data_IF_953637796020
#
_entry.id   IF_953637796020
#
_cell.length_a   1.000
_cell.length_b   1.000
_cell.length_c   1.000
_cell.angle_alpha   90.00
_cell.angle_beta   90.00
_cell.angle_gamma   90.00
#
_symmetry.space_group_name_H-M   'P 1'
#
loop_
_entity.id
_entity.type
_entity.pdbx_description
1 polymer ?
#
# COMPACT_ATOMS: atom_id res chain seq x y z
N UNK A 1 -19.61 39.60 -0.44
CA UNK A 1 -19.91 38.28 -0.78
C UNK A 1 -19.56 37.37 -1.89
N UNK A 2 -19.51 37.24 -2.99
CA UNK A 2 -19.50 36.48 -4.16
C UNK A 2 -17.53 36.54 -4.39
N UNK A 3 -17.20 38.07 -3.86
CA UNK A 3 -15.70 38.18 -4.42
C UNK A 3 -14.89 37.19 -3.90
N UNK A 4 -15.16 37.36 -2.25
CA UNK A 4 -14.46 36.34 -1.04
C UNK A 4 -14.46 34.93 -1.56
N UNK A 5 -15.50 34.30 -1.79
CA UNK A 5 -15.40 32.68 -2.51
C UNK A 5 -14.94 32.97 -3.47
N UNK A 6 -15.03 33.31 -4.76
CA UNK A 6 -14.37 33.27 -5.75
C UNK A 6 -12.74 33.34 -5.73
N UNK A 7 -12.09 33.81 -4.56
CA UNK A 7 -10.99 34.01 -4.07
C UNK A 7 -10.07 33.02 -3.63
N UNK A 8 -11.02 32.54 -2.48
CA UNK A 8 -10.71 31.33 -1.77
C UNK A 8 -10.27 30.02 -2.27
N UNK A 9 -11.54 30.25 -3.31
CA UNK A 9 -11.93 28.68 -4.07
C UNK A 9 -10.53 28.70 -5.74
N UNK A 10 -10.35 29.96 -6.33
CA UNK A 10 -8.84 29.88 -6.53
C UNK A 10 -7.85 29.37 -6.07
N UNK A 11 -7.69 30.38 -4.81
CA UNK A 11 -6.00 29.77 -3.91
C UNK A 11 -5.69 28.30 -3.85
N UNK A 12 -7.09 27.81 -3.42
CA UNK A 12 -7.29 26.55 -2.87
C UNK A 12 -6.68 25.77 -4.27
N UNK A 13 -6.91 25.95 -5.65
CA UNK A 13 -7.22 25.52 -6.69
C UNK A 13 -5.57 25.52 -7.27
N UNK A 14 -4.98 26.95 -6.89
CA UNK A 14 -3.43 26.90 -7.37
C UNK A 14 -2.73 25.81 -5.95
N UNK A 15 -3.07 25.77 -5.19
CA UNK A 15 -2.51 25.29 -3.94
C UNK A 15 -2.45 23.44 -4.09
N UNK A 16 -3.59 22.94 -4.69
CA UNK A 16 -3.81 21.47 -4.74
C UNK A 16 -2.90 21.36 -6.08
N UNK A 17 -3.02 22.13 -7.44
CA UNK A 17 -1.88 22.02 -8.44
C UNK A 17 -0.88 21.94 -7.95
N UNK A 18 -0.03 23.08 -7.27
CA UNK A 18 1.06 23.15 -6.32
C UNK A 18 1.65 21.32 -6.10
N UNK A 19 0.89 21.28 -4.91
CA UNK A 19 1.10 19.80 -4.49
C UNK A 19 0.78 18.68 -5.44
N UNK A 20 -0.14 18.84 -6.29
CA UNK A 20 0.05 17.41 -7.23
C UNK A 20 1.05 17.67 -8.21
N UNK A 21 2.13 18.92 -8.71
CA UNK A 21 3.67 19.06 -9.36
C UNK A 21 4.33 18.40 -8.25
N UNK A 22 4.23 18.61 -7.01
CA UNK A 22 5.66 17.85 -6.41
C UNK A 22 5.19 16.72 -6.03
N UNK A 23 4.30 16.27 -6.05
CA UNK A 23 3.77 14.79 -5.71
C UNK A 23 4.33 13.76 -7.41
N UNK A 24 4.00 14.47 -8.39
CA UNK A 24 4.45 13.94 -9.75
C UNK A 24 6.08 13.80 -9.80
N UNK A 25 6.85 14.79 -9.17
CA UNK A 25 8.33 14.91 -9.17
C UNK A 25 8.37 14.45 -8.16
N UNK A 26 8.43 14.29 -7.07
CA UNK A 26 8.17 13.27 -6.39
C UNK A 26 8.71 11.49 -6.71
N UNK A 27 7.43 11.20 -7.12
CA UNK A 27 7.43 9.17 -7.73
C UNK A 27 8.01 9.74 -8.84
N UNK A 28 8.37 10.24 -9.67
CA UNK A 28 9.36 10.25 -11.05
C UNK A 28 10.50 10.00 -9.95
N UNK A 29 11.14 11.15 -9.00
CA UNK A 29 12.29 10.51 -8.47
C UNK A 29 12.35 9.04 -7.76
N UNK A 30 11.60 8.60 -7.11
CA UNK A 30 11.51 7.61 -6.36
C UNK A 30 11.32 6.45 -8.09
N UNK A 31 10.61 6.36 -9.35
CA UNK A 31 10.94 5.72 -10.01
C UNK A 31 12.41 5.36 -10.74
N UNK A 32 12.91 6.89 -10.66
CA UNK A 32 14.00 6.84 -11.45
C UNK A 32 15.15 6.90 -11.20
N UNK A 33 15.66 7.30 -9.48
CA UNK A 33 16.37 7.00 -9.15
C UNK A 33 15.96 5.78 -7.72
N UNK A 34 15.59 6.30 -6.99
CA UNK A 34 15.22 5.18 -5.80
C UNK A 34 14.89 3.25 -6.34
N UNK A 35 14.13 2.92 -6.82
CA UNK A 35 13.37 1.70 -7.72
C UNK A 35 14.93 1.24 -8.49
N UNK A 36 15.74 2.06 -9.16
CA UNK A 36 16.93 1.13 -9.92
C UNK A 36 18.10 1.11 -8.79
N UNK A 37 18.24 2.17 -7.75
CA UNK A 37 19.27 1.95 -6.93
C UNK A 37 18.66 0.72 -6.10
N UNK A 38 17.51 0.26 -5.37
CA UNK A 38 17.25 -0.42 -5.02
C UNK A 38 17.11 -1.69 -5.74
N UNK A 39 16.84 -2.02 -6.62
CA UNK A 39 17.29 -2.83 -7.71
C UNK A 39 18.74 -3.54 -7.67
N UNK A 40 19.16 -2.52 -7.72
CA UNK A 40 20.64 -2.56 -8.12
C UNK A 40 21.57 -3.36 -6.62
N UNK A 41 21.12 -2.12 -5.50
CA UNK A 41 21.77 -3.31 -4.28
C UNK A 41 21.26 -4.27 -3.98
N UNK A 42 19.90 -4.77 -4.23
CA UNK A 42 19.52 -6.35 -3.93
C UNK A 42 20.17 -7.00 -4.91
N UNK A 43 20.34 -7.16 -6.44
CA UNK A 43 20.98 -7.97 -7.52
C UNK A 43 22.50 -8.05 -6.85
N UNK A 44 23.30 -6.84 -6.11
CA UNK A 44 24.40 -7.10 -5.96
C UNK A 44 24.85 -7.62 -4.49
N UNK A 45 23.88 -8.07 -3.90
CA UNK A 45 23.66 -8.37 -2.39
C UNK A 45 23.31 -9.76 -2.05
N UNK A 46 22.74 -9.74 -3.47
CA UNK A 46 21.81 -11.49 -3.64
C UNK A 46 22.26 -12.73 -3.26
N UNK A 47 23.72 -12.60 -3.35
CA UNK A 47 24.19 -14.12 -3.75
C UNK A 47 24.79 -14.15 -2.37
N UNK A 48 24.92 -13.12 -1.43
CA UNK A 48 25.69 -13.12 0.25
C UNK A 48 24.14 -13.47 0.23
N UNK A 49 23.06 -12.62 0.64
CA UNK A 49 22.26 -12.47 1.43
C UNK A 49 21.22 -13.61 1.31
N UNK A 50 21.40 -14.44 -0.09
CA UNK A 50 20.64 -15.80 -0.50
C UNK A 50 21.00 -16.88 0.86
N UNK A 51 22.43 -16.50 1.89
CA UNK A 51 22.85 -17.23 2.51
C UNK A 51 22.21 -16.96 4.16
N UNK A 52 21.73 -15.97 3.98
CA UNK A 52 21.42 -15.29 5.24
C UNK A 52 20.04 -16.36 5.60
N UNK A 53 19.71 -16.59 7.04
CA UNK A 53 18.17 -17.14 7.27
C UNK A 53 16.84 -16.04 6.87
N UNK A 54 17.26 -14.44 6.80
CA UNK A 54 16.09 -13.72 6.33
C UNK A 54 15.94 -13.74 5.05
N UNK A 55 16.42 -14.23 4.21
CA UNK A 55 16.51 -14.05 2.81
C UNK A 55 14.77 -13.93 1.96
N UNK A 56 14.18 -14.69 2.26
CA UNK A 56 13.27 -14.95 1.84
C UNK A 56 12.08 -14.00 2.32
N UNK A 57 12.21 -13.09 3.57
CA UNK A 57 11.20 -11.93 3.84
C UNK A 57 11.91 -11.16 2.95
N UNK A 58 13.11 -10.55 3.13
CA UNK A 58 13.93 -9.33 1.96
C UNK A 58 13.39 -9.91 0.19
N UNK A 59 13.58 -10.99 -0.14
CA UNK A 59 13.18 -11.29 -1.45
C UNK A 59 11.44 -10.84 -1.62
N UNK A 60 10.52 -11.29 -0.80
CA UNK A 60 9.45 -11.10 -0.99
C UNK A 60 9.10 -9.10 -0.70
N UNK A 61 9.84 -8.83 0.31
CA UNK A 61 9.66 -7.73 0.35
C UNK A 61 10.09 -6.34 -0.88
N UNK A 62 11.02 -6.70 -1.39
CA UNK A 62 11.58 -6.37 -2.75
C UNK A 62 10.38 -6.81 -4.05
N UNK A 63 9.92 -8.08 -4.13
CA UNK A 63 8.88 -7.94 -5.20
C UNK A 63 7.31 -7.10 -4.64
N UNK A 64 7.05 -6.69 -3.50
CA UNK A 64 5.92 -6.09 -2.61
C UNK A 64 6.08 -4.59 -2.98
N UNK A 65 7.77 -4.06 -2.67
CA UNK A 65 7.62 -2.74 -3.59
C UNK A 65 7.67 -2.58 -4.75
N UNK A 66 8.08 -3.73 -5.83
CA UNK A 66 8.30 -3.28 -7.06
C UNK A 66 6.49 -3.44 -7.38
N UNK A 67 5.64 -4.01 -6.75
CA UNK A 67 4.36 -4.09 -7.01
C UNK A 67 3.41 -2.95 -6.77
N UNK A 68 3.83 -2.11 -5.34
CA UNK A 68 3.70 -0.98 -4.77
C UNK A 68 3.75 0.30 -5.96
N UNK A 69 5.22 0.21 -6.17
CA UNK A 69 5.13 1.35 -7.29
C UNK A 69 4.75 1.18 -8.35
N UNK A 70 4.50 -0.11 -8.93
CA UNK A 70 4.02 -0.48 -10.12
C UNK A 70 1.99 0.57 -10.18
N UNK A 71 2.03 -0.02 -8.87
CA UNK A 71 0.35 0.88 -8.60
C UNK A 71 0.32 2.03 -8.24
N UNK A 72 1.07 2.16 -7.41
CA UNK A 72 1.40 4.22 -7.29
C UNK A 72 1.27 4.66 -8.98
N UNK A 73 1.87 4.58 -9.73
CA UNK A 73 2.29 4.79 -11.33
C UNK A 73 0.79 4.78 -11.86
N UNK A 74 0.04 3.92 -11.56
CA UNK A 74 -1.13 3.85 -12.38
C UNK A 74 -2.52 4.64 -11.51
N UNK A 75 -1.92 4.95 -10.24
CA UNK A 75 -3.26 5.95 -9.56
C UNK A 75 -2.82 7.49 -9.93
N UNK A 76 -1.52 7.91 -10.84
CA UNK A 76 -1.41 9.31 -11.35
C UNK A 76 -2.49 10.03 -13.02
N UNK A 77 -2.32 8.63 -14.06
CA UNK A 77 -3.35 8.97 -14.51
C UNK A 77 -4.56 8.77 -14.36
N UNK A 78 -5.17 8.10 -13.37
CA UNK A 78 -6.61 8.13 -13.29
C UNK A 78 -7.13 9.22 -12.64
N UNK A 79 -6.15 10.18 -11.52
CA UNK A 79 -6.27 11.81 -11.31
C UNK A 79 -6.69 12.14 -12.48
N UNK A 80 -5.82 12.30 -13.16
CA UNK A 80 -5.87 13.04 -14.69
C UNK A 80 -6.91 12.96 -14.96
N UNK A 81 -7.33 11.84 -15.51
CA UNK A 81 -8.29 11.48 -16.27
C UNK A 81 -9.44 11.93 -15.69
N UNK A 82 -10.15 12.01 -14.20
CA UNK A 82 -10.93 12.41 -13.38
C UNK A 82 -11.05 13.83 -13.31
N UNK A 83 -9.95 14.64 -13.19
CA UNK A 83 -9.49 15.92 -13.53
C UNK A 83 -9.95 16.56 -15.23
N UNK A 84 -9.75 15.82 -15.69
CA UNK A 84 -9.79 16.26 -17.41
C UNK A 84 -10.97 16.17 -18.05
N UNK A 85 -11.73 14.56 -17.74
CA UNK A 85 -13.09 14.74 -18.06
C UNK A 85 -13.74 15.42 -17.95
N UNK A 86 -14.64 16.16 -18.77
CA UNK A 86 -16.10 16.93 -18.81
C UNK A 86 -17.02 15.67 -18.06
N UNK A 87 -17.71 15.80 -17.35
CA UNK A 87 -19.24 15.79 -16.85
C UNK A 87 -19.90 14.21 -16.87
N UNK A 88 -19.47 13.72 -18.21
CA UNK A 88 -20.37 12.17 -18.08
C UNK A 88 -20.01 11.50 -16.85
N UNK A 89 -21.12 11.39 -16.36
CA UNK A 89 -20.87 10.97 -14.66
C UNK A 89 -20.88 9.14 -14.37
N UNK A 90 -21.06 8.53 -15.60
CA UNK A 90 -20.86 7.05 -15.85
C UNK A 90 -19.43 7.08 -15.66
N UNK A 91 -18.68 7.99 -16.86
CA UNK A 91 -17.48 7.08 -16.82
C UNK A 91 -16.20 7.74 -15.77
N UNK A 92 -16.63 8.50 -15.10
CA UNK A 92 -15.93 9.10 -13.91
C UNK A 92 -16.05 8.27 -12.75
N UNK A 93 -17.55 8.23 -12.54
CA UNK A 93 -17.81 6.99 -11.44
C UNK A 93 -16.81 6.17 -11.47
N UNK A 94 -16.75 5.68 -13.03
CA UNK A 94 -15.99 4.08 -13.11
C UNK A 94 -14.81 4.10 -12.71
N UNK A 95 -14.08 4.86 -13.48
CA UNK A 95 -12.60 5.64 -12.80
C UNK A 95 -12.15 5.96 -11.47
N UNK A 96 -13.30 6.65 -10.82
CA UNK A 96 -13.00 6.90 -9.93
C UNK A 96 -13.29 5.58 -8.02
N UNK A 97 -13.98 4.70 -8.86
CA UNK A 97 -14.46 3.15 -8.50
C UNK A 97 -12.81 2.55 -9.06
N UNK A 98 -12.20 2.65 -9.80
CA UNK A 98 -10.80 1.47 -10.00
C UNK A 98 -9.88 2.52 -9.18
N UNK A 99 -9.87 3.84 -9.14
CA UNK A 99 -8.87 4.44 -8.45
C UNK A 99 -8.71 4.20 -6.75
N UNK A 100 -10.22 4.21 -6.08
CA UNK A 100 -9.97 3.87 -5.04
C UNK A 100 -10.10 2.16 -4.41
N UNK A 101 -10.17 1.46 -5.25
CA UNK A 101 -9.46 -0.12 -5.31
C UNK A 101 -8.10 -0.12 -5.40
N UNK A 102 -7.49 -0.04 -6.57
CA UNK A 102 -5.91 0.41 -6.16
C UNK A 102 -5.59 1.21 -5.22
N UNK A 103 -6.09 1.82 -4.16
CA UNK A 103 -5.49 2.84 -2.81
C UNK A 103 -6.13 1.77 -2.13
N UNK A 104 -6.88 0.84 -2.36
CA UNK A 104 -7.31 -0.28 -0.92
C UNK A 104 -6.01 -1.40 -0.92
N UNK A 105 -5.89 -1.93 -2.59
CA UNK A 105 -4.88 -2.78 -2.60
C UNK A 105 -3.10 -2.27 -1.99
N UNK A 106 -3.21 -0.75 -2.01
CA UNK A 106 -2.07 -0.29 -1.83
C UNK A 106 -1.73 -0.47 -0.20
N UNK A 107 -2.96 -0.39 0.38
CA UNK A 107 -3.30 0.05 1.84
C UNK A 107 -3.02 -1.17 2.61
N UNK A 108 -3.47 -2.29 1.75
CA UNK A 108 -3.14 -3.69 2.42
C UNK A 108 -1.78 -4.45 2.47
N UNK A 109 -0.87 -3.32 1.45
CA UNK A 109 0.28 -4.05 0.80
C UNK A 109 1.10 -3.37 2.23
N UNK A 110 1.31 -2.08 2.18
CA UNK A 110 1.54 -1.40 3.18
C UNK A 110 1.30 -1.75 4.86
N UNK A 111 -0.01 -2.44 4.86
CA UNK A 111 0.28 -3.28 6.28
C UNK A 111 0.78 -4.07 6.65
N UNK A 112 1.22 -5.07 5.36
CA UNK A 112 1.74 -6.34 5.24
C UNK A 112 3.45 -6.18 5.04
N UNK A 113 3.56 -5.09 4.62
CA UNK A 113 5.10 -4.53 4.56
C UNK A 113 5.37 -3.68 6.07
N UNK A 114 4.47 -3.02 6.88
CA UNK A 114 4.85 -2.88 8.17
C UNK A 114 5.20 -4.13 9.13
N UNK A 115 4.54 -4.79 8.81
CA UNK A 115 4.74 -6.05 9.90
C UNK A 115 5.92 -6.93 9.10
N UNK A 116 6.15 -7.04 8.15
CA UNK A 116 7.44 -7.06 8.06
C UNK A 116 8.66 -6.87 7.98
N UNK A 117 8.60 -5.46 8.31
CA UNK A 117 9.48 -4.95 8.52
C UNK A 117 9.95 -5.05 10.30
N UNK A 118 8.76 -4.85 10.62
CA UNK A 118 8.40 -5.12 12.31
C UNK A 118 9.46 -6.03 12.83
N UNK A 119 8.76 -7.48 12.20
CA UNK A 119 9.33 -8.78 12.71
C UNK A 119 10.52 -9.25 12.63
N UNK A 120 11.06 -8.66 11.30
CA UNK A 120 12.51 -8.53 10.73
C UNK A 120 13.67 -7.41 11.50
N UNK A 121 12.68 -6.71 12.58
CA UNK A 121 13.31 -5.77 13.82
C UNK A 121 13.52 -6.57 15.08
N UNK A 122 12.37 -7.20 14.77
CA UNK A 122 12.26 -8.47 16.10
C UNK A 122 13.75 -9.14 15.93
N UNK A 123 13.68 -9.98 15.05
CA UNK A 123 14.55 -11.07 14.77
C UNK A 123 15.94 -10.83 15.04
N UNK A 124 16.22 -9.45 14.30
CA UNK A 124 17.43 -8.72 14.61
C UNK A 124 17.78 -8.58 16.11
N UNK A 125 17.02 -7.96 17.14
CA UNK A 125 17.13 -7.88 18.65
C UNK A 125 17.22 -8.87 19.08
N UNK A 126 16.37 -9.93 18.62
CA UNK A 126 16.58 -11.25 19.22
C UNK A 126 18.27 -11.64 19.13
N UNK A 127 18.78 -11.75 17.63
CA UNK A 127 19.58 -12.11 17.46
C UNK A 127 20.58 -11.61 18.08
N UNK A 128 20.57 -10.39 18.21
CA UNK A 128 21.87 -9.27 18.79
C UNK A 128 21.67 -9.45 20.33
N UNK A 129 20.56 -10.34 21.12
CA UNK A 129 20.58 -10.47 22.53
C UNK A 129 21.00 -12.18 22.58
N UNK A 130 20.36 -12.86 21.90
CA UNK A 130 21.04 -14.16 22.40
C UNK A 130 21.20 -15.11 21.02
N UNK A 131 21.86 -15.32 20.74
CA UNK A 131 22.67 -15.92 19.61
C UNK A 131 22.26 -17.33 19.15
N UNK A 132 21.58 -18.21 20.13
CA UNK A 132 21.28 -19.41 20.27
C UNK A 132 19.69 -19.32 19.84
N UNK A 133 19.08 -18.35 19.48
CA UNK A 133 17.81 -18.65 18.57
C UNK A 133 17.86 -18.02 17.47
N UNK A 134 19.21 -18.51 16.48
CA UNK A 134 19.28 -18.18 15.31
C UNK A 134 18.41 -19.18 14.78
N UNK A 135 18.52 -20.53 14.96
CA UNK A 135 17.94 -21.75 14.33
C UNK A 135 16.54 -21.84 14.56
N UNK A 136 15.95 -21.54 15.21
CA UNK A 136 14.50 -21.23 15.48
C UNK A 136 14.07 -20.24 14.78
N UNK A 137 14.85 -19.41 14.77
CA UNK A 137 14.16 -18.23 13.69
C UNK A 137 14.01 -17.97 12.54
N UNK A 138 15.05 -18.53 12.21
CA UNK A 138 14.60 -19.76 10.91
C UNK A 138 13.71 -20.01 10.40
N UNK A 139 13.67 -21.07 11.42
CA UNK A 139 12.37 -22.38 10.93
C UNK A 139 11.09 -21.30 11.18
N UNK A 140 11.43 -20.51 12.10
CA UNK A 140 9.58 -19.82 12.23
C UNK A 140 9.47 -19.15 11.10
N UNK A 141 10.53 -18.27 10.69
CA UNK A 141 10.27 -17.43 9.75
C UNK A 141 10.07 -18.19 8.30
N UNK A 142 10.58 -19.23 8.09
CA UNK A 142 10.18 -19.97 6.78
C UNK A 142 8.46 -20.57 6.73
N UNK A 143 8.67 -21.14 7.68
CA UNK A 143 6.45 -21.20 8.34
C UNK A 143 5.97 -20.04 8.11
N UNK A 144 6.33 -19.41 8.37
CA UNK A 144 5.54 -17.41 8.32
C UNK A 144 5.35 -17.15 6.60
N UNK A 145 6.45 -17.77 5.89
CA UNK A 145 6.22 -16.77 4.55
C UNK A 145 5.90 -18.20 4.12
N UNK A 146 6.07 -19.06 3.73
CA UNK A 146 5.44 -20.54 3.80
C UNK A 146 3.66 -20.11 3.67
N UNK A 147 3.55 -19.69 4.15
CA UNK A 147 2.05 -19.68 5.22
C UNK A 147 1.86 -17.83 5.29
N UNK A 148 2.40 -16.79 4.32
CA UNK A 148 1.82 -15.38 3.68
C UNK A 148 0.47 -15.52 3.82
N UNK A 149 -0.27 -16.00 2.93
CA UNK A 149 -1.42 -15.66 2.92
C UNK A 149 -2.46 -15.70 3.95
N UNK A 150 -2.11 -16.17 5.55
CA UNK A 150 -2.52 -16.34 6.56
C UNK A 150 -2.48 -15.26 7.02
N UNK A 151 -1.70 -14.55 6.83
CA UNK A 151 -1.34 -13.12 7.55
C UNK A 151 -2.47 -11.86 6.25
N UNK A 152 -2.04 -12.32 5.30
CA UNK A 152 -3.05 -11.58 4.31
C UNK A 152 -4.52 -11.90 4.76
N UNK A 153 -5.15 -13.31 5.09
CA UNK A 153 -6.49 -13.22 5.36
C UNK A 153 -6.70 -12.77 7.21
N UNK A 154 -5.29 -12.70 7.80
CA UNK A 154 -5.49 -11.86 8.97
C UNK A 154 -5.88 -10.28 9.33
N UNK A 155 -4.75 -10.08 9.16
CA UNK A 155 -5.16 -8.27 8.33
C UNK A 155 -7.00 -8.07 7.82
N UNK A 156 -7.14 -8.78 6.88
CA UNK A 156 -8.60 -9.07 6.19
C UNK A 156 -9.33 -9.55 6.89
N UNK A 157 -9.35 -10.05 8.07
CA UNK A 157 -10.34 -10.44 9.86
C UNK A 157 -9.96 -8.92 10.18
N UNK A 158 -8.84 -8.72 10.47
CA UNK A 158 -8.84 -7.75 11.37
C UNK A 158 -9.63 -6.39 10.75
N UNK A 159 -9.37 -5.83 10.20
CA UNK A 159 -10.30 -4.92 8.97
C UNK A 159 -11.92 -5.14 9.08
N UNK A 160 -12.35 -6.54 8.83
CA UNK A 160 -14.03 -6.55 9.06
C UNK A 160 -13.72 -6.52 9.99
N UNK A 161 -12.98 -6.55 11.66
CA UNK A 161 -13.57 -6.82 12.62
C UNK A 161 -13.78 -4.99 13.07
N UNK A 162 -12.52 -4.10 12.50
CA UNK A 162 -12.57 -2.50 12.95
C UNK A 162 -13.92 -1.84 12.10
N UNK A 163 -13.88 -2.80 10.98
CA UNK A 163 -15.46 -2.04 9.94
C UNK A 163 -16.57 -2.93 10.20
N UNK A 164 -16.94 -3.62 11.20
CA UNK A 164 -18.02 -3.76 12.11
C UNK A 164 -17.91 -2.93 13.58
N UNK A 165 -16.95 -2.17 14.12
CA UNK A 165 -16.55 -2.10 15.51
C UNK A 165 -17.13 -0.27 15.25
N UNK A 166 -16.69 0.18 14.45
CA UNK A 166 -16.25 1.41 13.91
C UNK A 166 -18.34 2.44 13.83
N UNK A 167 -18.72 1.38 12.83
CA UNK A 167 -20.46 2.09 12.66
C UNK A 167 -21.42 1.85 13.30
N UNK A 168 -20.58 0.46 14.30
CA UNK A 168 -21.27 0.48 16.39
C UNK A 168 -21.41 2.27 16.92
N UNK A 169 -20.37 3.05 16.56
CA UNK A 169 -20.18 3.72 17.33
C UNK A 169 -20.44 5.29 16.84
N UNK A 170 -20.42 5.08 15.65
CA UNK A 170 -20.94 6.50 14.95
C UNK A 170 -21.60 6.01 13.23
N UNK A 171 -22.92 6.16 13.62
CA UNK A 171 -23.68 5.18 11.87
C UNK A 171 -23.96 6.44 11.14
N UNK A 172 -23.75 7.87 10.95
CA UNK A 172 -24.31 8.98 10.17
C UNK A 172 -23.61 8.81 8.99
N UNK A 173 -22.26 9.28 9.20
CA UNK A 173 -21.35 9.53 7.87
C UNK A 173 -20.59 8.40 7.71
N UNK A 174 -19.83 7.22 8.46
CA UNK A 174 -19.03 5.99 7.81
C UNK A 174 -19.96 4.89 7.47
N UNK A 175 -21.30 5.00 7.31
CA UNK A 175 -21.85 3.92 6.30
C UNK A 175 -21.49 3.96 5.36
N UNK A 176 -21.16 4.94 4.82
CA UNK A 176 -20.16 4.74 2.92
C UNK A 176 -19.07 4.90 2.87
N UNK A 177 -18.04 5.06 3.87
CA UNK A 177 -17.01 4.65 3.96
C UNK A 177 -16.88 3.00 4.33
N UNK A 178 -17.94 2.13 5.11
CA UNK A 178 -18.47 0.97 5.59
C UNK A 178 -18.53 0.30 3.87
N UNK A 179 -19.58 0.76 3.36
CA UNK A 179 -20.15 -0.02 1.99
C UNK A 179 -18.62 -0.24 1.26
N UNK A 180 -17.83 1.00 0.86
CA UNK A 180 -16.60 1.25 0.02
C UNK A 180 -15.55 0.06 0.19
N UNK A 181 -15.50 -0.09 1.47
CA UNK A 181 -14.19 -0.76 2.01
C UNK A 181 -14.84 -2.60 1.87
N UNK A 182 -15.89 -2.66 2.02
CA UNK A 182 -16.21 -3.95 1.51
C UNK A 182 -16.37 -4.71 0.50
N UNK A 183 -16.99 -3.77 -0.46
CA UNK A 183 -17.05 -3.80 -2.01
C UNK A 183 -15.42 -4.47 -2.60
N UNK A 184 -14.29 -3.56 -1.98
CA UNK A 184 -12.79 -3.34 -2.42
C UNK A 184 -12.29 -4.46 -1.74
N UNK A 185 -12.69 -5.16 -0.71
CA UNK A 185 -12.26 -6.28 -0.30
C UNK A 185 -12.59 -7.46 -0.75
N UNK A 186 -14.32 -7.74 -1.01
CA UNK A 186 -14.43 -8.72 -2.29
C UNK A 186 -13.46 -8.76 -3.37
N UNK A 187 -13.67 -7.51 -4.06
CA UNK A 187 -12.91 -7.67 -5.47
C UNK A 187 -11.24 -7.98 -4.97
N UNK A 188 -10.70 -7.67 -3.82
CA UNK A 188 -9.35 -7.86 -3.65
C UNK A 188 -9.56 -9.40 -3.45
N UNK A 189 -10.29 -10.18 -2.53
CA UNK A 189 -9.77 -11.71 -2.72
C UNK A 189 -10.28 -11.98 -3.86
N UNK A 190 -11.22 -11.38 -4.72
CA UNK A 190 -11.12 -12.23 -6.28
C UNK A 190 -10.13 -12.05 -6.95
N UNK A 191 -9.63 -10.85 -7.01
CA UNK A 191 -8.05 -10.67 -7.49
C UNK A 191 -6.56 -12.02 -7.09
N UNK A 192 -7.16 -12.12 -6.26
CA UNK A 192 -6.28 -12.95 -5.09
C UNK A 192 -6.37 -14.40 -5.56
N UNK A 193 -7.44 -14.90 -5.56
CA UNK A 193 -8.28 -16.09 -6.01
C UNK A 193 -7.80 -16.29 -7.65
N UNK A 194 -7.19 -15.21 -8.29
CA UNK A 194 -6.59 -15.44 -9.97
C UNK A 194 -5.19 -15.22 -10.27
#
# INVERSE_FOLDING_TARGET
MAFFDKFDIQHWRELLLFAYIIGIIFVLICFCVLLPFYAYVYKINREQDEKIAVFPIFDHLYEMIKKFYYLVSCVIPCIIFVHYISNEGTTRDAVAIVMAFILFLLHIIVEVLHLLISYLAIQRCLLFLFDSFEKQLVAVQNKILSNIWYLYILFIAIDIINLIYVPLKNPSNERKIFQAKMFFLACFIAFCYY
#
